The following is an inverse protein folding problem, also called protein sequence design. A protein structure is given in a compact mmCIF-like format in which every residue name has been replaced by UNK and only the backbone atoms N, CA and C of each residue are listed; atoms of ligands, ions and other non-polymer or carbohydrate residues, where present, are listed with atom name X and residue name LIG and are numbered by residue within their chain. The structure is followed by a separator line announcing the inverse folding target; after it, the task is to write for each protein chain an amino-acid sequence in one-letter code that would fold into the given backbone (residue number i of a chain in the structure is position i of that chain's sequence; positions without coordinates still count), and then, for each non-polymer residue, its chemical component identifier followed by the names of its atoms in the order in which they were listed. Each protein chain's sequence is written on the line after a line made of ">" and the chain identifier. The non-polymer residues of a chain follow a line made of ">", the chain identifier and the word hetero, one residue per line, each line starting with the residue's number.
data_IF_813200978374
#
_entry.id   IF_813200978374
#
_cell.length_a   1.000
_cell.length_b   1.000
_cell.length_c   1.000
_cell.angle_alpha   90.00
_cell.angle_beta   90.00
_cell.angle_gamma   90.00
#
_symmetry.space_group_name_H-M   'P 1'
#
loop_
_entity.id
_entity.type
_entity.pdbx_description
1 polymer ?
#
# COMPACT_ATOMS: atom_id res chain seq x y z
N UNK A 1 -13.63 -57.18 9.72
CA UNK A 1 -13.07 -57.58 11.77
C UNK A 1 -11.34 -56.83 11.96
N UNK A 2 -11.65 -56.08 12.85
CA UNK A 2 -10.70 -55.55 13.73
C UNK A 2 -11.18 -54.02 14.09
N UNK A 3 -11.40 -53.85 15.92
CA UNK A 3 -12.56 -52.54 16.48
C UNK A 3 -11.35 -51.72 16.84
N UNK A 4 -12.28 -50.99 17.58
CA UNK A 4 -12.35 -50.12 18.68
C UNK A 4 -10.96 -49.11 18.57
N UNK A 5 -11.28 -47.96 19.01
CA UNK A 5 -10.06 -46.73 19.41
C UNK A 5 -11.56 -45.31 19.85
N UNK A 6 -12.25 -45.30 20.56
CA UNK A 6 -13.15 -43.85 21.14
C UNK A 6 -12.25 -43.64 21.48
N UNK A 7 -11.83 -42.08 22.17
CA UNK A 7 -11.61 -41.91 23.13
C UNK A 7 -12.68 -40.86 23.13
N UNK A 8 -13.05 -40.87 24.40
CA UNK A 8 -14.41 -40.07 25.06
C UNK A 8 -13.50 -38.77 26.17
N UNK A 9 -14.14 -37.59 25.99
CA UNK A 9 -13.60 -36.31 26.22
C UNK A 9 -14.66 -35.62 27.60
N UNK A 10 -14.40 -35.91 28.69
CA UNK A 10 -15.58 -35.60 29.52
C UNK A 10 -15.81 -33.86 29.82
N UNK A 11 -16.56 -33.27 29.94
CA UNK A 11 -17.09 -31.81 30.19
C UNK A 11 -16.99 -31.38 31.51
N UNK A 12 -16.10 -30.83 32.22
CA UNK A 12 -16.37 -30.23 33.29
C UNK A 12 -16.78 -28.42 33.27
N UNK A 13 -18.23 -28.61 33.67
CA UNK A 13 -18.98 -27.51 34.22
C UNK A 13 -17.98 -26.67 35.34
N UNK A 14 -18.68 -25.60 34.61
CA UNK A 14 -18.06 -24.75 36.11
C UNK A 14 -19.13 -23.33 35.74
N UNK A 15 -19.83 -23.17 37.23
CA UNK A 15 -20.73 -22.68 37.55
C UNK A 15 -19.87 -21.29 38.36
N UNK A 16 -20.39 -20.29 38.08
CA UNK A 16 -19.88 -18.91 38.70
C UNK A 16 -21.13 -18.01 38.40
N UNK A 17 -21.88 -17.57 39.11
CA UNK A 17 -22.58 -16.92 40.21
C UNK A 17 -22.75 -15.13 39.66
N UNK A 18 -23.61 -14.81 39.81
CA UNK A 18 -24.22 -13.54 39.49
C UNK A 18 -24.26 -12.57 40.84
N UNK A 19 -23.40 -11.66 40.83
CA UNK A 19 -24.23 -10.15 42.02
C UNK A 19 -23.76 -8.89 41.56
N UNK A 20 -24.08 -7.81 40.94
CA UNK A 20 -24.49 -6.46 41.94
C UNK A 20 -23.32 -6.06 42.36
N UNK A 21 -23.03 -4.88 42.13
CA UNK A 21 -23.00 -3.64 42.68
C UNK A 21 -22.70 -2.39 42.02
N UNK A 22 -23.51 -1.73 41.14
CA UNK A 22 -23.25 -0.34 41.16
C UNK A 22 -23.63 0.67 41.82
N UNK A 23 -22.08 1.56 42.45
CA UNK A 23 -22.51 2.52 43.69
C UNK A 23 -21.44 2.64 43.90
N UNK A 24 -20.76 3.19 43.71
CA UNK A 24 -18.83 3.70 43.85
C UNK A 24 -18.32 4.60 43.31
N UNK A 25 -18.87 5.41 42.16
CA UNK A 25 -17.94 6.79 41.43
C UNK A 25 -18.21 7.84 41.28
N UNK A 26 -18.92 8.34 42.41
CA UNK A 26 -19.24 9.53 42.51
C UNK A 26 -18.49 11.10 44.09
N UNK A 27 -17.25 10.02 44.37
CA UNK A 27 -16.46 10.53 45.55
C UNK A 27 -14.90 11.31 44.97
N UNK A 28 -14.40 10.69 43.54
CA UNK A 28 -13.33 10.94 43.12
C UNK A 28 -13.03 12.02 42.54
N UNK A 29 -13.41 13.03 42.16
CA UNK A 29 -13.42 14.49 41.24
C UNK A 29 -13.21 15.20 41.89
N UNK A 30 -13.55 15.65 42.72
CA UNK A 30 -12.80 16.67 43.31
C UNK A 30 -11.73 16.95 44.10
N UNK A 31 -10.65 16.98 44.31
CA UNK A 31 -9.54 16.88 44.49
C UNK A 31 -8.26 16.78 43.42
N UNK A 32 -8.42 16.48 42.40
CA UNK A 32 -6.99 16.48 41.27
C UNK A 32 -7.14 17.93 40.49
N UNK A 33 -7.82 18.77 40.64
CA UNK A 33 -7.94 20.07 40.10
C UNK A 33 -7.24 21.17 40.03
N UNK A 34 -6.45 21.44 41.48
CA UNK A 34 -5.59 22.21 42.21
C UNK A 34 -3.77 22.36 41.74
N UNK A 35 -3.45 21.24 40.90
CA UNK A 35 -2.12 21.34 41.14
C UNK A 35 -1.96 21.15 39.18
N UNK A 36 -2.65 21.09 38.81
CA UNK A 36 -2.72 21.63 36.96
C UNK A 36 -2.29 22.83 36.70
N UNK A 37 -3.29 23.31 37.48
CA UNK A 37 -2.77 25.19 36.71
C UNK A 37 -1.55 26.24 37.66
N UNK A 38 -1.40 25.31 38.61
CA UNK A 38 -0.18 25.91 39.10
C UNK A 38 1.27 25.76 37.96
N UNK A 39 0.87 24.48 37.61
CA UNK A 39 2.18 23.85 36.56
C UNK A 39 2.46 24.63 35.65
N UNK A 40 1.04 24.99 34.49
CA UNK A 40 0.82 25.78 33.61
C UNK A 40 1.66 27.68 34.07
N UNK A 41 1.63 28.03 34.96
CA UNK A 41 1.91 29.06 35.09
C UNK A 41 3.55 28.96 35.02
N UNK A 42 4.04 27.87 35.91
CA UNK A 42 5.17 27.83 35.62
C UNK A 42 6.53 27.54 34.29
N UNK A 43 5.46 26.49 33.83
CA UNK A 43 6.00 26.39 32.06
C UNK A 43 5.77 27.92 31.60
N UNK A 44 4.65 28.59 31.70
CA UNK A 44 4.55 29.70 30.81
C UNK A 44 5.39 30.77 30.98
N UNK A 45 5.58 31.25 32.17
CA UNK A 45 7.35 31.63 33.01
C UNK A 45 8.65 31.38 32.74
N UNK A 46 8.66 29.73 32.07
CA UNK A 46 9.78 29.67 31.72
C UNK A 46 10.24 29.43 30.24
N UNK A 47 8.58 29.84 29.16
CA UNK A 47 8.81 30.00 28.05
C UNK A 47 9.31 31.69 28.21
N UNK A 48 8.82 32.29 28.78
CA UNK A 48 9.06 33.81 28.51
C UNK A 48 10.47 34.49 28.98
N UNK A 49 11.21 33.48 29.72
CA UNK A 49 12.64 33.43 29.79
C UNK A 49 13.60 33.20 28.78
N UNK A 50 12.90 32.50 28.14
CA UNK A 50 13.95 31.18 26.92
C UNK A 50 14.18 32.41 25.47
N UNK A 51 12.92 32.79 26.09
CA UNK A 51 12.85 34.05 24.37
C UNK A 51 12.82 35.28 24.52
N UNK A 52 14.03 35.54 25.73
CA UNK A 52 14.59 36.75 25.98
C UNK A 52 15.99 36.54 25.77
N UNK A 53 16.93 35.37 25.21
CA UNK A 53 17.90 34.70 25.44
C UNK A 53 18.47 34.60 23.72
N UNK A 54 17.16 34.80 23.14
CA UNK A 54 17.46 34.19 21.15
C UNK A 54 17.55 35.49 20.69
N UNK A 55 18.26 36.34 21.11
CA UNK A 55 18.97 37.98 20.49
C UNK A 55 19.93 38.47 20.78
N UNK A 56 21.52 37.12 20.50
CA UNK A 56 22.68 38.02 20.41
C UNK A 56 23.47 36.44 19.95
N UNK A 57 23.99 36.36 18.40
CA UNK A 57 24.74 35.96 17.79
C UNK A 57 25.22 36.19 16.59
N UNK A 58 25.34 36.98 15.49
CA UNK A 58 25.77 37.15 14.35
C UNK A 58 26.98 36.74 14.67
N UNK A 59 28.15 36.30 13.40
CA UNK A 59 28.95 36.28 12.85
C UNK A 59 29.77 34.62 12.76
N UNK A 60 30.65 34.62 11.56
CA UNK A 60 31.99 34.16 10.98
C UNK A 60 31.66 32.58 10.50
N UNK A 61 31.98 32.64 9.31
CA UNK A 61 32.72 31.70 8.65
C UNK A 61 34.00 30.65 9.22
N UNK A 62 33.69 29.14 8.48
CA UNK A 62 35.20 28.88 7.64
C UNK A 62 34.70 27.61 6.95
N UNK A 63 35.40 27.63 6.17
CA UNK A 63 35.49 26.27 4.98
C UNK A 63 36.04 24.96 5.48
N UNK A 64 35.90 24.33 4.22
CA UNK A 64 36.55 22.85 4.01
C UNK A 64 36.24 21.87 4.84
N UNK A 65 35.85 20.51 3.62
CA UNK A 65 36.40 19.93 2.51
C UNK A 65 35.44 18.64 2.43
N UNK A 66 35.11 18.59 1.15
CA UNK A 66 34.51 17.25 0.61
C UNK A 66 34.78 17.29 -0.80
N UNK A 67 35.92 16.23 -0.80
CA UNK A 67 36.09 15.50 -2.16
C UNK A 67 36.53 14.42 -2.54
N UNK A 68 36.16 13.39 -2.39
CA UNK A 68 36.46 11.81 -3.08
C UNK A 68 35.13 11.21 -3.28
N UNK A 69 34.22 11.29 -4.49
CA UNK A 69 33.10 10.35 -5.29
C UNK A 69 33.00 10.72 -6.38
N UNK A 70 33.91 11.33 -6.88
CA UNK A 70 33.05 12.28 -8.14
C UNK A 70 33.84 11.99 -9.53
N UNK A 71 34.52 11.00 -9.90
CA UNK A 71 35.02 9.99 -10.81
C UNK A 71 34.73 8.73 -11.11
N UNK A 72 33.56 8.60 -11.74
CA UNK A 72 33.13 7.68 -12.43
C UNK A 72 31.53 8.51 -13.41
N UNK A 73 31.44 9.25 -14.09
CA UNK A 73 30.52 9.38 -15.20
C UNK A 73 30.86 9.55 -16.21
N UNK A 74 31.65 8.82 -17.05
CA UNK A 74 31.98 9.01 -19.01
C UNK A 74 30.63 9.44 -19.85
N UNK A 75 29.88 10.40 -19.87
CA UNK A 75 29.02 10.38 -20.51
C UNK A 75 29.11 9.97 -22.12
N UNK A 76 28.69 8.55 -22.38
CA UNK A 76 28.37 8.27 -23.81
C UNK A 76 27.28 9.59 -24.47
N UNK A 77 27.23 10.12 -25.36
CA UNK A 77 26.38 10.48 -25.84
C UNK A 77 25.88 10.16 -26.98
N UNK A 78 24.26 9.78 -26.42
CA UNK A 78 23.19 9.52 -27.05
C UNK A 78 22.34 10.55 -27.64
N UNK A 79 21.54 10.73 -28.92
CA UNK A 79 21.33 11.89 -28.98
C UNK A 79 20.14 11.91 -28.00
N UNK A 80 19.62 12.82 -27.33
CA UNK A 80 18.91 12.77 -26.09
C UNK A 80 17.18 13.41 -27.08
N UNK A 81 16.46 13.03 -27.30
CA UNK A 81 15.32 13.54 -27.62
C UNK A 81 14.62 14.24 -26.33
N UNK A 82 14.33 15.70 -26.69
CA UNK A 82 14.16 16.97 -25.80
C UNK A 82 12.98 16.70 -25.39
N UNK A 83 12.97 15.44 -24.23
CA UNK A 83 11.83 15.42 -23.52
C UNK A 83 11.26 17.02 -22.51
N UNK A 84 10.39 17.05 -22.68
CA UNK A 84 9.78 18.28 -22.02
C UNK A 84 9.51 18.12 -20.21
N UNK A 85 9.84 18.21 -19.22
CA UNK A 85 9.80 18.07 -18.08
C UNK A 85 8.59 17.83 -17.66
N UNK A 86 7.99 16.28 -17.02
CA UNK A 86 6.61 15.84 -16.56
C UNK A 86 6.02 17.45 -15.65
N UNK A 87 4.74 17.59 -16.16
CA UNK A 87 4.11 18.71 -15.13
C UNK A 87 3.74 18.68 -13.88
N UNK A 88 4.36 17.36 -13.67
CA UNK A 88 3.68 16.64 -12.00
C UNK A 88 4.60 16.32 -10.92
N UNK A 89 4.54 16.52 -10.14
CA UNK A 89 5.48 16.67 -8.84
C UNK A 89 5.20 15.10 -7.97
N UNK A 90 5.90 14.20 -7.02
CA UNK A 90 5.65 13.71 -6.41
C UNK A 90 6.13 14.00 -4.96
N UNK A 91 4.89 14.17 -4.11
CA UNK A 91 5.22 14.74 -2.60
C UNK A 91 6.30 13.87 -1.56
N UNK A 92 6.96 14.40 -1.15
CA UNK A 92 7.62 12.92 -0.19
C UNK A 92 7.79 13.72 1.17
N UNK A 93 6.64 13.85 1.25
CA UNK A 93 6.02 14.30 2.96
C UNK A 93 6.32 13.25 3.99
N UNK A 94 5.84 11.97 3.01
CA UNK A 94 5.74 10.88 3.50
C UNK A 94 6.70 10.46 3.63
N UNK A 95 8.21 10.99 3.33
CA UNK A 95 9.13 10.22 3.46
C UNK A 95 10.04 11.57 4.47
N UNK A 96 9.76 12.80 4.01
CA UNK A 96 11.02 13.62 5.05
C UNK A 96 10.04 14.13 6.38
N UNK A 97 9.14 14.55 6.68
CA UNK A 97 8.29 14.54 7.76
C UNK A 97 8.26 13.14 9.03
N UNK A 98 9.06 12.28 8.44
CA UNK A 98 9.03 10.56 9.25
C UNK A 98 9.84 10.99 10.31
N UNK A 99 9.46 10.59 12.00
CA UNK A 99 10.09 10.50 12.81
C UNK A 99 10.40 9.31 12.72
N UNK A 100 12.22 9.39 12.55
CA UNK A 100 12.98 7.83 12.70
C UNK A 100 12.26 6.98 14.30
N UNK A 101 11.70 5.94 13.56
CA UNK A 101 11.00 4.71 14.63
C UNK A 101 9.70 4.88 14.79
N UNK A 102 9.21 6.10 14.34
CA UNK A 102 7.33 6.40 14.33
C UNK A 102 7.23 4.81 13.34
N UNK A 103 5.63 4.77 13.45
CA UNK A 103 4.64 3.67 13.08
C UNK A 103 4.75 3.38 11.40
N UNK A 104 5.02 3.88 10.83
CA UNK A 104 5.08 4.52 9.35
C UNK A 104 6.86 3.83 9.03
N UNK A 105 7.37 4.39 9.60
CA UNK A 105 8.44 4.31 9.53
C UNK A 105 9.19 2.75 9.65
N UNK A 106 8.85 1.70 10.52
CA UNK A 106 8.20 0.27 10.81
C UNK A 106 8.23 -0.44 10.16
N UNK A 107 6.87 0.22 9.31
CA UNK A 107 5.87 -0.93 8.71
C UNK A 107 5.31 -0.37 6.92
N UNK A 108 6.13 0.30 6.44
CA UNK A 108 6.19 0.61 5.14
C UNK A 108 4.95 1.04 4.69
N UNK A 109 4.48 0.03 3.58
CA UNK A 109 3.07 0.13 2.67
C UNK A 109 2.11 -0.59 3.73
N UNK A 110 2.41 -1.86 4.17
CA UNK A 110 1.52 -2.17 5.17
C UNK A 110 1.14 -1.37 5.99
N UNK A 111 2.06 -0.99 7.14
CA UNK A 111 1.68 0.45 7.54
C UNK A 111 0.60 1.34 7.25
N UNK A 112 1.00 1.47 6.10
CA UNK A 112 0.47 2.76 5.38
C UNK A 112 -1.22 2.37 5.46
N UNK A 113 -1.58 1.34 4.76
CA UNK A 113 -2.63 0.36 4.73
C UNK A 113 -3.48 0.72 5.93
N UNK A 114 -2.96 0.27 6.85
CA UNK A 114 -3.53 0.09 8.13
C UNK A 114 -3.80 1.28 8.58
N UNK A 115 -2.81 2.66 8.80
CA UNK A 115 -3.38 4.25 9.23
C UNK A 115 -4.59 4.64 8.37
N UNK A 116 -4.42 4.05 6.85
CA UNK A 116 -5.50 4.06 5.97
C UNK A 116 -6.77 3.77 6.29
N UNK A 117 -6.66 2.46 6.82
CA UNK A 117 -8.29 1.83 7.62
C UNK A 117 -8.65 2.59 8.80
N UNK A 118 -7.47 2.95 9.52
CA UNK A 118 -8.30 4.28 10.82
C UNK A 118 -8.74 5.41 10.27
N UNK A 119 -8.23 5.87 9.45
CA UNK A 119 -9.17 7.11 8.87
C UNK A 119 -10.24 7.05 8.40
N UNK A 120 -10.71 5.82 7.70
CA UNK A 120 -11.89 5.15 7.16
C UNK A 120 -12.57 5.09 8.47
N UNK A 121 -12.04 4.88 9.49
CA UNK A 121 -13.00 4.57 10.32
C UNK A 121 -13.25 5.78 11.48
N UNK A 122 -12.45 6.57 11.24
CA UNK A 122 -12.97 8.22 11.89
C UNK A 122 -13.48 8.64 11.30
N UNK A 123 -13.52 8.69 9.53
CA UNK A 123 -14.54 9.46 8.95
C UNK A 123 -15.43 9.01 8.56
N UNK A 124 -16.04 7.35 8.74
CA UNK A 124 -17.33 6.96 9.13
C UNK A 124 -18.03 7.05 10.22
N UNK A 125 -17.38 7.24 11.78
CA UNK A 125 -17.87 7.38 12.81
C UNK A 125 -18.13 8.92 12.85
N UNK A 126 -17.94 10.17 12.06
CA UNK A 126 -18.10 11.34 12.35
C UNK A 126 -19.47 11.46 11.07
N UNK A 127 -19.40 10.42 10.64
CA UNK A 127 -20.30 10.52 8.99
C UNK A 127 -21.72 9.90 9.14
N UNK A 128 -22.20 8.86 10.57
CA UNK A 128 -23.31 8.73 10.89
C UNK A 128 -23.32 7.10 10.43
N UNK A 129 -22.14 6.55 10.41
CA UNK A 129 -22.24 5.16 9.95
C UNK A 129 -21.83 4.75 8.79
N UNK A 130 -21.86 5.60 7.92
CA UNK A 130 -21.53 5.03 5.95
C UNK A 130 -21.19 4.09 5.97
N UNK A 131 -21.39 3.28 5.23
CA UNK A 131 -20.29 2.13 4.94
C UNK A 131 -19.39 2.69 3.84
N UNK A 132 -18.42 2.40 4.20
CA UNK A 132 -17.04 2.44 3.16
C UNK A 132 -16.48 1.10 2.69
N UNK A 133 -16.70 1.28 1.55
CA UNK A 133 -15.80 0.26 0.65
C UNK A 133 -14.11 0.44 0.51
N UNK A 134 -13.64 -0.97 0.99
CA UNK A 134 -12.18 -0.78 0.39
C UNK A 134 -11.43 -2.02 -0.51
N UNK A 135 -10.94 -2.02 -1.14
CA UNK A 135 -10.26 -3.13 -2.19
C UNK A 135 -8.92 -3.41 -1.70
N UNK A 136 -8.63 -4.82 -2.35
CA UNK A 136 -6.97 -5.34 -2.21
C UNK A 136 -7.34 -6.08 -3.37
N UNK A 137 -6.11 -5.60 -4.27
CA UNK A 137 -5.76 -6.39 -5.64
C UNK A 137 -4.57 -6.75 -5.96
N UNK A 138 -4.16 -8.00 -5.89
CA UNK A 138 -2.95 -8.96 -5.85
C UNK A 138 -2.98 -9.60 -4.33
N UNK A 139 -3.63 -10.23 -3.75
CA UNK A 139 -3.79 -11.05 -2.63
C UNK A 139 -2.72 -12.22 -2.40
N UNK A 140 -1.96 -12.08 -1.41
CA UNK A 140 -1.28 -13.39 -1.21
C UNK A 140 -2.11 -14.26 -0.13
N UNK A 141 -2.69 -13.63 0.64
CA UNK A 141 -3.20 -14.23 1.84
C UNK A 141 -4.28 -12.98 2.49
N UNK A 142 -5.07 -13.52 3.27
CA UNK A 142 -6.39 -13.19 3.28
C UNK A 142 -6.51 -12.01 4.58
N UNK A 143 -5.36 -11.44 4.42
CA UNK A 143 -4.74 -10.51 6.38
C UNK A 143 -5.46 -9.53 5.66
N UNK A 144 -5.08 -8.49 4.82
CA UNK A 144 -5.62 -7.14 4.46
C UNK A 144 -7.30 -6.96 4.29
N UNK A 145 -7.76 -7.83 3.89
CA UNK A 145 -9.15 -7.92 3.49
C UNK A 145 -9.70 -8.09 4.68
N UNK A 146 -9.27 -9.32 5.75
CA UNK A 146 -9.93 -9.42 6.85
C UNK A 146 -10.08 -8.63 7.61
N UNK A 147 -8.47 -7.53 7.96
CA UNK A 147 -8.35 -6.67 8.78
C UNK A 147 -9.57 -5.34 8.21
N UNK A 148 -9.85 -5.04 6.95
CA UNK A 148 -10.85 -4.34 6.60
C UNK A 148 -11.86 -4.62 7.25
N UNK A 149 -12.52 -6.08 6.94
CA UNK A 149 -13.65 -6.52 7.42
C UNK A 149 -14.16 -6.42 8.75
N UNK A 150 -12.81 -6.99 9.83
CA UNK A 150 -13.02 -6.77 11.16
C UNK A 150 -13.02 -5.42 11.91
N UNK A 151 -13.08 -4.00 11.18
CA UNK A 151 -13.13 -2.47 11.08
C UNK A 151 -14.56 -2.28 10.95
N UNK A 152 -15.13 -3.23 10.69
CA UNK A 152 -16.92 -3.22 9.93
C UNK A 152 -16.87 -2.01 8.60
N UNK A 153 -15.91 -2.66 7.98
CA UNK A 153 -16.03 -2.15 6.69
C UNK A 153 -16.03 -2.77 5.65
N UNK A 154 -16.80 -2.69 4.42
CA UNK A 154 -16.94 -3.55 3.07
C UNK A 154 -15.17 -4.08 2.36
N UNK A 155 -14.64 -5.23 2.37
CA UNK A 155 -13.98 -5.46 1.66
C UNK A 155 -14.13 -6.43 0.55
N UNK A 156 -13.64 -5.76 -0.29
CA UNK A 156 -13.29 -6.11 -2.05
C UNK A 156 -12.23 -6.90 -2.16
N UNK A 157 -12.10 -7.84 -2.52
CA UNK A 157 -10.80 -8.75 -2.70
C UNK A 157 -10.58 -9.51 -3.94
N UNK A 158 -9.07 -9.33 -4.64
CA UNK A 158 -9.28 -9.82 -6.16
C UNK A 158 -8.06 -10.29 -6.29
N UNK A 159 -8.12 -11.95 -6.15
CA UNK A 159 -6.82 -12.53 -6.45
C UNK A 159 -7.08 -14.06 -7.17
N UNK A 160 -6.14 -14.05 -8.29
CA UNK A 160 -6.47 -14.49 -9.44
C UNK A 160 -5.69 -15.95 -9.07
N UNK A 161 -5.14 -16.57 -8.41
CA UNK A 161 -3.73 -17.52 -7.97
C UNK A 161 -4.94 -18.75 -7.37
N UNK A 162 -4.96 -19.61 -8.31
CA UNK A 162 -6.08 -21.20 -7.45
C UNK A 162 -4.92 -21.63 -6.12
N UNK A 163 -3.70 -21.39 -6.04
CA UNK A 163 -3.21 -21.72 -5.17
C UNK A 163 -3.41 -20.36 -3.44
N UNK A 164 -2.78 -19.28 -3.52
CA UNK A 164 -3.32 -18.31 -2.69
C UNK A 164 -5.09 -18.66 -2.48
N UNK A 165 -5.95 -18.73 -3.62
CA UNK A 165 -7.62 -19.31 -3.20
C UNK A 165 -7.33 -20.42 -1.72
N UNK A 166 -6.69 -21.28 -1.59
CA UNK A 166 -7.14 -22.10 -1.28
C UNK A 166 -7.06 -21.36 0.88
N UNK A 167 -5.73 -20.86 0.38
CA UNK A 167 -5.59 -20.36 1.93
C UNK A 167 -6.02 -19.38 2.24
N UNK A 168 -6.74 -18.20 1.09
CA UNK A 168 -8.05 -17.34 1.48
C UNK A 168 -9.04 -17.08 1.99
N UNK A 169 -9.74 -18.66 1.47
CA UNK A 169 -10.90 -18.94 1.50
C UNK A 169 -10.80 -19.46 3.20
N UNK A 170 -9.74 -20.56 3.54
CA UNK A 170 -9.45 -21.06 4.61
C UNK A 170 -9.23 -20.44 5.44
N UNK A 171 -9.03 -18.77 5.49
CA UNK A 171 -8.79 -17.90 6.34
C UNK A 171 -10.55 -16.77 6.52
N UNK A 172 -11.30 -16.74 5.21
CA UNK A 172 -12.25 -16.09 5.17
C UNK A 172 -13.30 -16.91 6.18
N UNK A 173 -13.21 -18.44 5.94
CA UNK A 173 -13.83 -19.29 6.69
C UNK A 173 -13.74 -19.17 8.25
N UNK A 174 -12.88 -19.51 9.05
CA UNK A 174 -12.58 -19.12 10.10
C UNK A 174 -12.73 -17.72 10.45
N UNK A 175 -13.16 -17.05 9.81
CA UNK A 175 -13.58 -15.65 10.35
C UNK A 175 -14.97 -15.22 11.08
N UNK A 176 -15.10 -14.73 12.25
CA UNK A 176 -16.82 -14.64 12.63
C UNK A 176 -17.89 -14.49 11.25
N UNK A 177 -18.84 -14.66 11.57
CA UNK A 177 -19.85 -14.57 10.21
C UNK A 177 -20.51 -13.14 10.22
N UNK A 178 -19.99 -12.33 10.79
CA UNK A 178 -20.40 -10.65 10.77
C UNK A 178 -19.14 -10.16 10.01
N UNK A 179 -17.66 -10.84 10.41
CA UNK A 179 -17.28 -10.50 9.34
C UNK A 179 -16.77 -10.79 8.13
N UNK A 180 -17.28 -12.32 8.14
CA UNK A 180 -17.81 -12.90 6.31
C UNK A 180 -18.63 -12.07 5.49
N UNK A 181 -19.93 -11.56 6.26
CA UNK A 181 -20.44 -11.12 5.59
C UNK A 181 -20.33 -9.69 5.03
N UNK A 182 -19.17 -8.84 5.21
CA UNK A 182 -18.27 -7.95 4.95
C UNK A 182 -17.39 -8.04 3.72
N UNK A 183 -17.28 -9.25 3.07
CA UNK A 183 -15.95 -9.64 2.16
C UNK A 183 -16.78 -9.96 0.89
N UNK A 184 -16.32 -9.45 0.03
CA UNK A 184 -16.31 -9.98 -1.50
C UNK A 184 -15.69 -10.58 -2.08
N UNK A 185 -15.20 -11.34 -2.75
CA UNK A 185 -14.56 -12.16 -3.15
C UNK A 185 -13.83 -12.32 -4.45
N UNK A 186 -13.07 -11.97 -5.47
CA UNK A 186 -13.10 -11.93 -6.78
C UNK A 186 -11.91 -12.91 -7.02
N UNK A 187 -11.97 -14.19 -7.48
CA UNK A 187 -11.11 -15.07 -7.84
C UNK A 187 -10.48 -14.82 -9.38
N UNK A 188 -10.18 -13.58 -9.67
CA UNK A 188 -10.09 -13.33 -11.13
C UNK A 188 -8.68 -12.35 -11.07
N UNK A 189 -8.43 -12.28 -12.02
CA UNK A 189 -7.00 -11.39 -12.30
C UNK A 189 -7.52 -9.54 -12.65
N UNK A 190 -7.20 -9.04 -11.77
CA UNK A 190 -6.96 -7.47 -12.33
C UNK A 190 -6.42 -7.44 -13.73
N UNK A 191 -7.37 -6.45 -14.50
CA UNK A 191 -7.10 -5.99 -16.10
C UNK A 191 -7.80 -5.33 -16.59
N UNK A 192 -7.48 -5.18 -17.88
CA UNK A 192 -8.53 -3.84 -18.61
C UNK A 192 -9.39 -4.13 -19.10
N UNK A 193 -10.09 -5.28 -18.80
CA UNK A 193 -11.57 -6.20 -19.83
C UNK A 193 -11.59 -7.11 -18.17
N UNK A 194 -12.81 -7.27 -18.63
CA UNK A 194 -13.96 -8.74 -17.99
C UNK A 194 -14.21 -9.30 -18.66
N UNK A 195 -13.74 -10.89 -18.02
CA UNK A 195 -14.30 -11.98 -18.19
C UNK A 195 -13.27 -12.38 -19.41
N UNK A 196 -12.21 -12.07 -19.75
CA UNK A 196 -11.44 -12.69 -20.56
C UNK A 196 -10.46 -13.40 -20.19
N UNK A 197 -10.22 -14.97 -20.81
CA UNK A 197 -9.24 -15.68 -20.38
C UNK A 197 -7.69 -14.95 -20.54
N UNK A 198 -7.14 -15.21 -19.50
CA UNK A 198 -6.08 -14.54 -19.26
C UNK A 198 -5.06 -15.81 -18.83
N UNK A 199 -3.59 -16.32 -19.32
CA UNK A 199 -2.78 -17.23 -18.82
C UNK A 199 -2.13 -16.78 -17.71
N UNK A 200 -1.80 -17.70 -16.68
CA UNK A 200 -1.24 -17.27 -15.87
C UNK A 200 -0.39 -18.01 -14.87
N UNK A 201 0.70 -17.96 -14.56
CA UNK A 201 1.41 -18.48 -13.65
C UNK A 201 1.37 -18.70 -12.42
N UNK A 202 0.48 -19.49 -11.53
CA UNK A 202 0.45 -19.94 -10.33
C UNK A 202 1.59 -20.48 -9.36
N UNK A 203 2.35 -20.07 -8.43
CA UNK A 203 3.51 -20.12 -7.87
C UNK A 203 3.07 -19.75 -6.14
N UNK A 204 2.00 -19.67 -5.97
CA UNK A 204 1.21 -19.11 -4.52
C UNK A 204 2.24 -18.12 -4.18
N UNK A 205 2.65 -16.83 -4.36
CA UNK A 205 3.55 -16.49 -3.62
C UNK A 205 3.98 -15.06 -4.69
N UNK A 206 5.14 -14.97 -4.74
CA UNK A 206 5.70 -13.74 -5.43
C UNK A 206 5.98 -14.14 -6.76
N UNK A 207 5.89 -15.21 -7.16
CA UNK A 207 5.73 -16.04 -8.52
C UNK A 207 4.67 -15.88 -9.07
N UNK A 208 3.58 -15.11 -8.42
CA UNK A 208 2.48 -15.33 -8.86
C UNK A 208 2.41 -14.10 -10.04
N UNK A 209 2.17 -14.26 -11.69
CA UNK A 209 1.85 -13.54 -12.59
C UNK A 209 0.91 -13.99 -13.75
N UNK A 210 0.65 -13.21 -14.45
CA UNK A 210 -0.07 -13.02 -15.97
C UNK A 210 0.55 -13.24 -16.44
N UNK A 211 1.11 -13.66 -17.96
CA UNK A 211 1.46 -14.53 -19.00
C UNK A 211 2.15 -15.65 -18.77
N UNK A 212 3.33 -15.56 -19.57
CA UNK A 212 4.08 -16.43 -20.22
C UNK A 212 5.12 -17.13 -19.21
N UNK A 213 5.49 -18.03 -18.67
CA UNK A 213 6.64 -18.73 -18.32
C UNK A 213 7.51 -17.34 -17.42
N UNK A 214 7.67 -16.37 -16.80
CA UNK A 214 8.97 -15.86 -15.88
C UNK A 214 9.43 -16.27 -14.77
N UNK A 215 11.00 -16.05 -14.90
CA UNK A 215 11.85 -16.23 -14.14
C UNK A 215 11.98 -14.71 -13.34
N UNK A 216 11.09 -14.17 -12.20
CA UNK A 216 10.88 -13.29 -11.83
C UNK A 216 12.13 -12.56 -11.05
N UNK A 217 12.60 -13.63 -10.28
CA UNK A 217 14.22 -12.91 -10.08
C UNK A 217 15.02 -12.81 -10.94
N UNK A 218 15.27 -13.39 -11.86
CA UNK A 218 15.99 -13.48 -13.70
C UNK A 218 15.87 -11.62 -13.79
N UNK A 219 14.20 -12.15 -14.30
CA UNK A 219 13.86 -10.99 -14.96
C UNK A 219 13.75 -11.15 -16.51
N UNK A 220 13.36 -12.88 -16.51
CA UNK A 220 13.55 -13.17 -17.54
C UNK A 220 12.67 -14.40 -18.09
N UNK A 221 12.30 -14.60 -19.45
CA UNK A 221 10.81 -15.24 -19.99
C UNK A 221 11.99 -16.48 -20.71
N UNK A 222 10.84 -17.53 -19.59
CA UNK A 222 11.68 -18.71 -19.92
C UNK A 222 11.00 -19.79 -21.09
N UNK A 223 11.15 -20.13 -21.98
CA UNK A 223 11.26 -20.69 -22.85
C UNK A 223 10.02 -21.62 -22.74
N UNK A 224 8.68 -21.95 -23.38
CA UNK A 224 8.16 -23.05 -23.02
C UNK A 224 8.26 -24.10 -23.09
N UNK A 225 9.56 -24.90 -23.49
CA UNK A 225 10.23 -26.11 -23.49
C UNK A 225 11.32 -26.31 -22.71
N UNK A 226 11.77 -24.89 -22.10
CA UNK A 226 13.01 -25.31 -20.85
C UNK A 226 12.54 -24.81 -19.36
N UNK A 227 11.38 -25.20 -19.29
CA UNK A 227 10.79 -25.64 -17.65
C UNK A 227 11.32 -26.73 -17.33
N UNK A 228 12.42 -26.23 -16.48
CA UNK A 228 13.25 -27.38 -15.73
C UNK A 228 12.37 -28.19 -14.82
N UNK A 229 13.67 -28.85 -14.40
CA UNK A 229 13.02 -29.59 -12.80
C UNK A 229 12.85 -28.94 -11.48
N UNK A 230 13.23 -28.03 -11.69
CA UNK A 230 13.68 -26.71 -10.41
C UNK A 230 12.07 -26.08 -10.77
N UNK A 231 11.50 -26.02 -11.81
CA UNK A 231 10.32 -25.06 -12.15
C UNK A 231 9.35 -26.15 -11.13
N UNK A 232 9.04 -26.95 -10.52
CA UNK A 232 8.41 -28.12 -9.92
C UNK A 232 7.36 -27.55 -9.28
N UNK A 233 7.20 -25.83 -8.87
CA UNK A 233 6.42 -25.04 -8.00
C UNK A 233 5.21 -24.48 -8.50
N UNK A 234 5.68 -23.95 -10.22
CA UNK A 234 5.05 -23.29 -10.89
C UNK A 234 3.84 -24.17 -11.94
N UNK A 235 2.50 -23.55 -11.69
CA UNK A 235 1.20 -24.49 -12.18
C UNK A 235 0.79 -23.29 -13.40
N UNK A 236 0.98 -23.46 -14.91
CA UNK A 236 -0.14 -22.67 -15.65
C UNK A 236 -1.49 -22.88 -15.67
N UNK A 237 -2.45 -21.87 -15.19
CA UNK A 237 -3.88 -22.32 -15.30
C UNK A 237 -4.33 -21.09 -16.32
N UNK A 238 -5.21 -21.18 -16.58
CA UNK A 238 -6.29 -20.02 -16.91
C UNK A 238 -7.15 -19.65 -15.77
N UNK A 239 -7.00 -18.36 -16.04
CA UNK A 239 -8.38 -17.24 -15.12
C UNK A 239 -8.74 -16.60 -15.21
N UNK A 240 -9.95 -15.94 -15.17
CA UNK A 240 -11.12 -15.02 -16.10
C UNK A 240 -10.24 -13.60 -15.29
N UNK A 241 -10.54 -12.64 -16.38
CA UNK A 241 -10.20 -11.45 -16.26
C UNK A 241 -11.08 -10.41 -15.28
N UNK A 242 -10.70 -9.64 -14.37
CA UNK A 242 -12.23 -8.52 -13.68
C UNK A 242 -11.16 -6.94 -14.41
N UNK A 243 -12.14 -6.59 -15.27
CA UNK A 243 -12.42 -4.85 -15.06
C UNK A 243 -12.14 -4.26 -13.82
N UNK A 244 -11.48 -3.36 -12.95
CA UNK A 244 -12.31 -2.69 -11.37
C UNK A 244 -13.32 -1.97 -11.54
N UNK A 245 -13.06 -1.19 -12.79
CA UNK A 245 -14.39 -0.45 -13.38
C UNK A 245 -15.79 -1.35 -13.15
N UNK A 246 -15.53 -2.10 -13.37
CA UNK A 246 -16.85 -3.32 -13.70
C UNK A 246 -17.25 -3.57 -11.87
N UNK A 247 -16.37 -4.25 -11.38
CA UNK A 247 -16.69 -3.87 -9.83
C UNK A 247 -17.07 -3.12 -9.05
N UNK A 248 -16.54 -1.86 -9.58
CA UNK A 248 -16.86 -0.60 -9.01
C UNK A 248 -18.01 0.07 -9.23
N UNK A 249 -18.82 -0.29 -10.99
CA UNK A 249 -20.18 -0.02 -11.23
C UNK A 249 -21.13 -1.21 -10.89
N UNK A 250 -20.47 -2.21 -10.00
CA UNK A 250 -21.41 -3.75 -9.81
C UNK A 250 -22.26 -3.87 -11.26
N UNK A 251 -21.73 -4.13 -11.95
CA UNK A 251 -21.21 -5.41 -13.28
C UNK A 251 -20.96 -6.24 -13.21
N UNK A 252 -19.93 -6.62 -12.47
CA UNK A 252 -19.61 -7.96 -12.28
C UNK A 252 -20.22 -8.43 -10.53
N UNK A 253 -20.24 -9.44 -10.68
CA UNK A 253 -20.55 -9.81 -9.18
C UNK A 253 -19.37 -10.78 -8.42
N UNK A 254 -19.31 -11.33 -7.10
CA UNK A 254 -17.57 -12.03 -6.64
C UNK A 254 -18.39 -13.02 -6.91
N UNK A 255 -16.76 -13.72 -6.95
CA UNK A 255 -16.63 -15.25 -7.03
C UNK A 255 -17.36 -15.91 -5.33
N UNK A 256 -16.98 -15.14 -4.59
CA UNK A 256 -17.85 -15.45 -3.45
C UNK A 256 -18.67 -14.72 -2.85
N UNK A 257 -19.43 -14.79 -2.11
CA UNK A 257 -20.07 -13.43 -1.62
C UNK A 257 -21.02 -13.86 -0.54
N UNK A 258 -20.46 -13.75 0.69
CA UNK A 258 -21.13 -14.24 1.66
C UNK A 258 -22.00 -13.72 2.68
N UNK A 259 -22.37 -12.31 2.10
CA UNK A 259 -23.47 -11.45 2.52
C UNK A 259 -24.79 -11.66 1.30
N UNK A 260 -24.83 -12.03 -0.11
CA UNK A 260 -25.75 -12.25 -0.55
C UNK A 260 -26.46 -13.79 -0.40
N UNK A 261 -25.55 -14.75 0.05
CA UNK A 261 -26.28 -15.86 1.26
C UNK A 261 -27.49 -15.35 2.42
N UNK A 262 -27.16 -13.83 3.01
CA UNK A 262 -27.84 -13.96 3.74
C UNK A 262 -28.98 -12.63 2.95
N UNK A 263 -29.19 -12.47 2.06
CA UNK A 263 -29.99 -11.40 1.24
C UNK A 263 -29.51 -10.24 1.26
N UNK A 264 -28.64 -9.79 1.34
CA UNK A 264 -28.11 -7.99 1.93
C UNK A 264 -26.92 -7.84 1.21
N UNK A 265 -26.88 -7.80 -0.35
CA UNK A 265 -25.67 -7.38 -1.28
C UNK A 265 -25.46 -5.85 -0.98
N UNK A 266 -24.35 -5.11 -0.71
CA UNK A 266 -24.45 -3.73 -0.91
C UNK A 266 -23.79 -2.91 -2.14
N UNK A 267 -24.10 -2.30 -2.39
CA UNK A 267 -23.22 -1.69 -3.92
C UNK A 267 -22.68 -0.69 -3.38
N UNK A 268 -21.55 -0.63 -4.39
CA UNK A 268 -20.40 0.37 -4.19
C UNK A 268 -20.64 1.40 -5.03
N UNK A 269 -20.51 2.86 -4.02
CA UNK A 269 -20.81 4.03 -4.61
C UNK A 269 -19.96 4.86 -4.90
N UNK A 270 -18.60 4.46 -3.72
CA UNK A 270 -17.48 5.11 -4.11
C UNK A 270 -16.82 4.48 -2.89
N UNK A 271 -14.99 4.38 -3.57
CA UNK A 271 -14.21 3.33 -3.13
C UNK A 271 -13.81 4.44 -2.13
N UNK A 272 -13.32 4.02 -0.68
CA UNK A 272 -12.20 4.62 0.43
C UNK A 272 -11.20 5.01 -0.23
N UNK A 273 -10.64 3.32 -0.37
CA UNK A 273 -9.09 2.93 -0.86
C UNK A 273 -9.20 1.48 -1.70
N UNK A 274 -8.09 1.96 -2.59
CA UNK A 274 -7.76 0.49 -3.29
C UNK A 274 -5.70 0.64 -3.40
N UNK A 275 -5.96 -0.81 -2.51
CA UNK A 275 -4.60 -1.66 -2.52
C UNK A 275 -3.93 -2.02 -4.12
N UNK A 276 -3.06 -1.66 -4.95
CA UNK A 276 -3.17 -2.36 -5.95
C UNK A 276 -1.26 -3.10 -6.08
N UNK A 277 -1.24 -4.65 -5.99
CA UNK A 277 0.16 -4.85 -6.18
C UNK A 277 0.07 -6.26 -7.13
N UNK A 278 0.59 -6.44 -8.39
CA UNK A 278 -0.20 -6.92 -9.16
C UNK A 278 1.29 -7.32 -9.66
N UNK A 279 2.21 -7.28 -9.48
CA UNK A 279 4.20 -8.17 -9.56
C UNK A 279 4.25 -7.15 -11.11
N UNK A 280 3.83 -6.02 -11.20
CA UNK A 280 4.39 -5.13 -12.54
C UNK A 280 3.00 -5.64 -13.68
N UNK A 281 1.88 -6.05 -13.31
CA UNK A 281 1.00 -5.93 -14.12
C UNK A 281 -0.36 -5.21 -14.15
N UNK A 282 0.93 -3.88 -13.13
CA UNK A 282 -0.07 -3.00 -13.02
C UNK A 282 -0.64 -1.86 -14.12
N UNK A 283 -0.33 -1.86 -15.61
CA UNK A 283 -0.18 -1.20 -16.41
C UNK A 283 -2.02 -1.46 -17.36
N UNK A 284 -1.99 -2.98 -16.89
CA UNK A 284 -4.00 -3.82 -17.47
C UNK A 284 -4.48 -3.03 -16.22
N UNK A 285 -4.40 -3.24 -15.11
CA UNK A 285 -5.21 -2.90 -14.00
C UNK A 285 -5.39 -1.30 -14.22
N UNK A 286 -4.28 -0.54 -13.73
CA UNK A 286 -4.60 0.86 -14.55
C UNK A 286 -5.76 1.10 -15.47
N UNK A 287 -5.61 0.32 -16.76
CA UNK A 287 -6.42 0.53 -17.63
C UNK A 287 -7.84 0.47 -17.43
N UNK A 288 -7.94 -0.78 -16.51
CA UNK A 288 -9.18 -1.07 -15.85
C UNK A 288 -9.72 -0.57 -14.90
N UNK A 289 -9.06 0.27 -13.83
CA UNK A 289 -9.46 1.20 -12.75
C UNK A 289 -9.30 2.65 -13.63
N UNK A 290 -9.48 2.97 -14.74
CA UNK A 290 -9.43 4.27 -15.53
C UNK A 290 -10.52 5.13 -15.30
N UNK A 291 -11.87 4.93 -15.58
CA UNK A 291 -13.36 5.75 -14.97
C UNK A 291 -13.24 5.85 -14.01
N UNK A 292 -13.20 4.70 -12.79
CA UNK A 292 -13.42 5.61 -11.89
C UNK A 292 -12.05 6.02 -10.97
N UNK A 293 -10.96 6.06 -11.38
CA UNK A 293 -9.83 7.47 -11.56
C UNK A 293 -10.45 8.91 -12.08
N UNK A 294 -10.84 8.68 -13.34
CA UNK A 294 -11.40 9.88 -14.07
C UNK A 294 -12.76 10.62 -13.10
N UNK A 295 -13.43 9.67 -13.07
CA UNK A 295 -14.85 9.98 -11.58
C UNK A 295 -14.04 10.48 -10.85
N UNK A 296 -13.05 10.31 -10.00
CA UNK A 296 -12.89 10.26 -8.39
C UNK A 296 -13.57 9.24 -7.86
N UNK A 297 -14.08 8.07 -8.17
CA UNK A 297 -14.85 7.10 -7.35
C UNK A 297 -13.89 6.55 -6.34
N UNK A 298 -12.64 6.89 -6.08
CA UNK A 298 -11.75 6.37 -5.19
C UNK A 298 -10.89 7.20 -4.26
N UNK A 299 -11.37 7.64 -3.15
CA UNK A 299 -10.25 8.76 -2.59
C UNK A 299 -9.03 8.51 -2.44
N UNK A 300 -8.26 6.96 -2.09
CA UNK A 300 -7.08 6.48 -2.20
C UNK A 300 -6.42 5.48 -3.05
N UNK A 301 -5.41 5.87 -3.92
CA UNK A 301 -4.96 5.05 -4.24
C UNK A 301 -3.15 4.29 -4.17
N UNK A 302 -3.17 3.59 -3.44
CA UNK A 302 -1.70 2.72 -3.14
C UNK A 302 -1.56 1.52 -3.88
N UNK A 303 -0.19 1.82 -4.53
CA UNK A 303 0.13 0.81 -5.69
C UNK A 303 1.68 0.43 -5.12
N UNK A 304 2.13 -0.87 -5.41
CA UNK A 304 3.68 -1.07 -5.91
C UNK A 304 3.80 -0.60 -6.87
N UNK A 305 4.85 0.48 -6.79
CA UNK A 305 5.60 0.85 -8.06
C UNK A 305 6.97 0.60 -8.07
N UNK A 306 7.15 -0.71 -9.04
CA UNK A 306 8.30 -1.35 -9.25
C UNK A 306 8.62 -1.12 -10.76
N UNK A 307 9.43 -0.20 -11.35
CA UNK A 307 9.31 0.63 -12.74
C UNK A 307 10.04 -1.20 -13.86
N UNK A 308 10.87 -1.47 -12.83
CA UNK A 308 11.74 -2.30 -13.99
C UNK A 308 11.03 -3.92 -14.55
N UNK A 309 9.93 -4.10 -13.50
CA UNK A 309 8.78 -5.37 -13.15
C UNK A 309 7.66 -4.40 -14.50
N UNK A 310 7.35 -3.58 -14.25
CA UNK A 310 6.10 -3.32 -14.95
C UNK A 310 6.56 -2.65 -16.51
N UNK A 311 7.56 -2.32 -16.51
CA UNK A 311 8.43 -2.02 -17.94
C UNK A 311 8.36 -4.01 -18.59
N UNK A 312 9.06 -4.84 -17.87
CA UNK A 312 9.15 -5.91 -18.35
C UNK A 312 7.77 -6.68 -19.04
N UNK A 313 6.55 -6.50 -17.71
CA UNK A 313 5.57 -7.76 -17.76
C UNK A 313 4.58 -6.91 -18.79
N UNK A 314 5.36 -5.62 -19.33
CA UNK A 314 3.89 -4.73 -20.26
C UNK A 314 4.35 -4.95 -21.51
N UNK A 315 5.76 -5.14 -21.43
CA UNK A 315 6.44 -4.93 -23.11
C UNK A 315 6.86 -3.66 -23.47
N UNK A 316 7.06 -2.82 -22.30
CA UNK A 316 7.62 -1.76 -22.40
C UNK A 316 8.76 -1.44 -24.10
N UNK A 317 9.15 -0.93 -24.76
CA UNK A 317 9.98 -0.59 -25.80
C UNK A 317 11.56 0.25 -25.10
N UNK A 318 10.77 1.27 -24.30
CA UNK A 318 11.67 1.97 -22.88
C UNK A 318 11.64 2.04 -21.73
N UNK A 319 12.39 2.10 -20.98
CA UNK A 319 12.34 2.17 -19.66
C UNK A 319 12.03 3.51 -19.38
N UNK A 320 10.58 3.50 -17.80
CA UNK A 320 9.97 3.85 -17.86
C UNK A 320 9.02 4.65 -18.66
N UNK A 321 8.47 3.60 -19.56
CA UNK A 321 7.55 4.32 -20.40
C UNK A 321 5.96 3.72 -19.94
N UNK A 322 5.56 2.55 -19.21
CA UNK A 322 4.93 2.17 -18.59
C UNK A 322 4.01 2.35 -16.98
N UNK A 323 5.00 2.50 -16.45
CA UNK A 323 5.58 3.23 -14.88
C UNK A 323 4.78 4.41 -14.85
N UNK A 324 5.54 5.21 -15.89
CA UNK A 324 5.64 6.86 -15.64
C UNK A 324 3.82 6.97 -16.74
N UNK A 325 3.22 6.43 -17.60
CA UNK A 325 2.35 6.45 -17.91
C UNK A 325 0.94 6.38 -16.82
N UNK A 326 1.29 5.16 -15.78
CA UNK A 326 0.25 4.83 -14.64
C UNK A 326 0.40 6.49 -13.62
N UNK A 327 1.73 6.79 -13.29
CA UNK A 327 1.52 7.96 -12.52
C UNK A 327 1.10 9.21 -13.19
N UNK A 328 1.28 9.50 -14.42
CA UNK A 328 1.03 10.52 -15.00
C UNK A 328 -0.90 10.03 -15.63
N UNK A 329 -1.41 9.38 -15.19
CA UNK A 329 -2.72 8.85 -15.34
C UNK A 329 -3.32 9.66 -13.52
N UNK A 330 -2.71 9.37 -12.63
CA UNK A 330 -3.16 9.71 -11.60
C UNK A 330 -3.02 10.97 -11.86
N UNK A 331 -1.94 11.87 -11.83
CA UNK A 331 -1.26 13.25 -11.48
C UNK A 331 -2.59 13.99 -12.63
N UNK A 332 -2.74 13.62 -13.87
CA UNK A 332 -3.11 14.43 -14.88
C UNK A 332 -4.80 14.40 -14.62
N UNK A 333 -5.41 13.41 -13.56
CA UNK A 333 -7.02 13.63 -13.07
C UNK A 333 -6.41 14.31 -11.54
N UNK A 334 -5.51 14.86 -11.43
CA UNK A 334 -5.79 15.50 -9.96
C UNK A 334 -5.03 15.11 -8.72
N UNK A 335 -5.17 13.67 -8.56
CA UNK A 335 -4.49 13.09 -7.46
C UNK A 335 -3.08 13.78 -6.87
N UNK A 336 -2.79 14.23 -5.74
CA UNK A 336 -1.50 14.28 -5.29
C UNK A 336 -1.06 12.99 -5.38
N UNK A 337 0.38 12.93 -5.53
CA UNK A 337 1.16 11.77 -5.27
C UNK A 337 2.08 11.73 -4.35
N UNK A 338 2.09 10.60 -3.39
CA UNK A 338 2.91 10.79 -2.06
C UNK A 338 4.13 9.87 -2.49
N UNK A 339 5.23 9.69 -2.54
CA UNK A 339 6.23 8.26 -2.48
C UNK A 339 6.12 8.18 -1.08
N UNK A 340 6.70 6.81 -0.82
CA UNK A 340 6.31 5.80 0.57
C UNK A 340 8.29 5.86 0.22
N UNK A 341 8.83 6.17 1.72
CA UNK A 341 10.22 5.07 1.67
C UNK A 341 10.81 4.31 1.73
N UNK A 342 9.80 2.95 1.57
CA UNK A 342 10.09 1.41 1.38
C UNK A 342 11.00 1.36 -0.10
N UNK A 343 11.48 1.95 0.00
CA UNK A 343 12.41 1.65 -1.34
C UNK A 343 13.07 0.41 -1.22
N UNK A 344 12.48 -0.44 -1.43
CA UNK A 344 12.60 -2.08 -1.45
C UNK A 344 13.97 -2.82 -2.47
N UNK A 345 14.67 -3.64 -1.69
CA UNK A 345 15.47 -4.87 -2.49
C UNK A 345 15.24 -5.95 -2.27
N UNK A 346 14.62 -6.68 -2.79
CA UNK A 346 14.06 -8.58 -2.30
C UNK A 346 15.18 -9.29 -1.48
N UNK A 347 16.40 -9.01 -1.88
CA UNK A 347 17.64 -10.04 -0.85
C UNK A 347 18.15 -8.94 0.05
N UNK A 348 18.29 -9.83 0.96
CA UNK A 348 18.91 -9.31 2.49
C UNK A 348 20.62 -9.31 1.85
N UNK A 349 20.70 -9.51 0.60
CA UNK A 349 22.06 -8.99 -0.11
C UNK A 349 21.95 -7.27 0.03
N UNK A 350 20.92 -6.91 -0.22
CA UNK A 350 20.88 -5.25 -0.39
C UNK A 350 22.57 -4.45 0.09
N UNK A 351 23.41 -3.84 -1.02
CA UNK A 351 24.40 -3.69 -0.10
C UNK A 351 24.50 -2.56 0.82
N UNK A 352 24.89 -2.54 2.05
CA UNK A 352 25.10 -1.60 3.04
C UNK A 352 24.79 -0.27 2.10
N UNK A 353 25.64 0.00 1.84
CA UNK A 353 26.17 1.01 0.56
C UNK A 353 24.66 1.60 0.08
N UNK A 354 23.98 0.48 -1.15
CA UNK A 354 22.46 0.85 -1.23
C UNK A 354 21.63 1.95 0.01
N UNK A 355 21.81 0.97 0.67
CA UNK A 355 20.76 1.50 1.81
C UNK A 355 21.31 2.88 2.18
N UNK A 356 22.37 3.06 2.44
CA UNK A 356 23.06 4.14 2.79
C UNK A 356 23.10 4.91 1.64
N UNK A 357 23.05 4.99 0.46
CA UNK A 357 22.67 5.75 -0.57
C UNK A 357 21.39 6.43 -0.73
N UNK A 358 20.61 4.97 -0.50
CA UNK A 358 18.85 5.66 -0.35
C UNK A 358 18.63 6.14 0.73
N UNK A 359 19.16 6.31 1.97
CA UNK A 359 18.62 6.62 2.99
C UNK A 359 19.72 8.22 3.53
N UNK A 360 20.88 8.23 3.64
CA UNK A 360 21.67 9.45 3.59
C UNK A 360 21.64 10.48 2.52
N UNK A 361 21.74 9.96 1.18
CA UNK A 361 22.08 10.74 0.25
C UNK A 361 20.35 11.10 -0.80
N UNK A 362 19.52 10.99 -0.17
CA UNK A 362 18.16 10.27 -1.00
C UNK A 362 17.45 11.57 -0.94
N UNK A 363 17.26 12.21 0.83
CA UNK A 363 16.31 13.29 0.69
C UNK A 363 16.73 14.57 0.03
N UNK A 364 17.31 14.91 -0.51
CA UNK A 364 17.65 16.22 -1.42
C UNK A 364 17.98 15.98 -2.89
N UNK A 365 18.44 14.04 -3.87
CA UNK A 365 18.79 13.88 -4.43
C UNK A 365 17.58 12.99 -5.36
N UNK A 366 16.61 12.98 -4.61
CA UNK A 366 15.66 12.14 -5.58
C UNK A 366 15.02 13.02 -6.34
N UNK A 367 15.01 12.61 -7.52
CA UNK A 367 14.08 13.71 -8.50
C UNK A 367 12.66 13.94 -8.49
N UNK A 368 11.90 13.86 -7.14
CA UNK A 368 10.59 13.52 -6.89
C UNK A 368 9.59 14.72 -7.73
N UNK A 369 10.00 15.77 -8.19
CA UNK A 369 9.67 17.01 -8.93
C UNK A 369 9.38 16.55 -9.95
N UNK A 370 9.98 15.59 -10.81
CA UNK A 370 9.92 14.72 -12.27
C UNK A 370 9.06 13.15 -12.12
N UNK A 371 7.99 12.86 -12.20
CA UNK A 371 7.69 11.21 -12.07
C UNK A 371 8.81 10.43 -13.21
N UNK A 372 9.38 11.02 -14.66
CA UNK A 372 10.08 9.99 -15.45
C UNK A 372 11.38 10.32 -14.89
N UNK A 373 11.99 11.76 -14.23
CA UNK A 373 13.17 11.61 -13.64
C UNK A 373 13.09 10.64 -12.31
N UNK A 374 12.26 10.38 -11.47
CA UNK A 374 12.04 9.56 -10.31
C UNK A 374 12.16 7.71 -10.71
N UNK A 375 11.26 7.94 -11.82
CA UNK A 375 11.55 6.72 -12.36
C UNK A 375 12.55 6.15 -12.85
N UNK A 376 13.43 6.86 -13.61
CA UNK A 376 14.86 6.57 -14.23
C UNK A 376 15.93 6.64 -12.89
N UNK A 377 15.67 7.52 -11.92
CA UNK A 377 16.67 7.50 -10.55
C UNK A 377 16.45 5.62 -10.30
N UNK A 378 14.96 4.89 -9.91
CA UNK A 378 15.09 3.75 -9.83
C UNK A 378 16.12 2.79 -10.49
N UNK A 379 15.77 3.17 -11.55
CA UNK A 379 16.88 2.07 -12.71
C UNK A 379 18.07 2.43 -12.04
N UNK A 380 18.97 3.62 -12.11
CA UNK A 380 20.00 4.39 -11.79
C UNK A 380 20.46 4.03 -10.53
N UNK A 381 19.99 3.54 -9.07
CA UNK A 381 19.98 2.90 -7.92
C UNK A 381 20.70 1.37 -8.72
N UNK A 382 19.59 0.66 -9.40
CA UNK A 382 20.15 -0.57 -9.54
C UNK A 382 21.47 -0.93 -10.32
N UNK A 383 21.53 0.02 -11.20
CA UNK A 383 22.96 0.15 -12.28
C UNK A 383 24.15 0.74 -11.06
N UNK A 384 23.71 1.29 -10.08
CA UNK A 384 25.19 1.75 -9.05
C UNK A 384 25.26 0.14 -8.26
N UNK A 385 24.15 -0.20 -7.74
CA UNK A 385 24.09 -1.30 -6.55
C UNK A 385 23.45 -2.38 -7.23
N UNK A 386 24.19 -3.03 -8.10
CA UNK A 386 23.55 -4.08 -8.88
C UNK A 386 23.40 -5.56 -7.61
N UNK A 387 22.43 -6.05 -7.61
CA UNK A 387 22.41 -7.72 -7.23
C UNK A 387 23.23 -8.85 -8.17
N UNK A 388 23.66 -9.16 -7.51
CA UNK A 388 24.38 -10.63 -8.12
C UNK A 388 23.63 -12.08 -8.54
N UNK A 389 21.96 -12.15 -7.72
CA UNK A 389 22.01 -12.94 -7.34
C UNK A 389 20.39 -12.49 -7.98
N UNK A 390 20.08 -11.64 -8.49
CA UNK A 390 19.03 -10.89 -7.65
C UNK A 390 18.64 -9.34 -8.90
N UNK A 391 17.44 -9.68 -10.00
CA UNK A 391 17.46 -8.95 -11.01
C UNK A 391 16.19 -8.07 -10.90
N UNK A 392 15.28 -8.03 -9.83
CA UNK A 392 13.96 -7.41 -10.00
C UNK A 392 14.16 -5.77 -9.73
N UNK A 393 14.97 -5.10 -9.45
CA UNK A 393 15.78 -4.16 -9.24
C UNK A 393 15.03 -3.46 -7.96
N UNK A 394 14.82 -2.11 -8.17
CA UNK A 394 14.13 -1.21 -6.71
C UNK A 394 12.52 -0.66 -7.16
N UNK A 395 12.14 -1.47 -5.86
CA UNK A 395 10.71 -0.44 -6.30
C UNK A 395 10.17 0.32 -5.27
N UNK A 396 9.28 0.95 -5.14
CA UNK A 396 8.92 1.66 -3.68
C UNK A 396 7.13 1.61 -3.85
N UNK A 397 6.20 2.07 -2.85
CA UNK A 397 4.77 2.37 -3.10
C UNK A 397 4.76 3.75 -2.96
N UNK A 398 3.63 4.12 -4.29
CA UNK A 398 2.89 5.17 -4.30
C UNK A 398 1.56 5.52 -3.66
N UNK A 399 1.32 6.28 -2.44
CA UNK A 399 -0.11 6.98 -2.45
C UNK A 399 -0.29 8.16 -2.92
N UNK A 400 -1.77 7.95 -3.75
CA UNK A 400 -2.34 8.82 -4.64
C UNK A 400 -3.40 9.36 -3.77
N UNK A 401 -4.07 10.77 -3.94
CA UNK A 401 -4.61 11.10 -2.96
C UNK A 401 -5.55 12.27 -4.03
N UNK A 402 -6.81 11.49 -3.36
CA UNK A 402 -7.91 12.55 -4.81
C UNK A 402 -7.79 13.60 -4.28
N UNK A 403 -8.44 14.88 -5.66
CA UNK A 403 -8.47 15.91 -4.98
C UNK A 403 -10.54 15.88 -4.17
N UNK A 404 -10.80 15.05 -4.43
CA UNK A 404 -11.83 14.85 -3.59
C UNK A 404 -12.14 13.61 -2.71
N UNK A 405 -10.81 13.62 -1.97
CA UNK A 405 -10.43 12.69 -0.74
C UNK A 405 -11.51 13.01 -0.09
N UNK A 406 -12.50 11.47 0.83
CA UNK A 406 -12.95 12.11 1.94
C UNK A 406 -11.87 11.65 3.35
N UNK A 407 -12.07 12.49 4.17
CA UNK A 407 -10.74 12.90 5.35
C UNK A 407 -11.94 13.11 6.22
N UNK A 408 -11.56 12.31 7.64
CA UNK A 408 -12.45 13.15 8.94
C UNK A 408 -12.01 14.78 9.23
N UNK A 409 -12.76 15.22 10.09
CA UNK A 409 -12.51 16.97 10.12
C UNK A 409 -11.24 16.43 11.36
N UNK A 410 -10.96 16.02 12.09
CA UNK A 410 -9.44 15.57 13.22
C UNK A 410 -9.01 14.38 12.29
N UNK A 411 -8.16 13.89 11.73
CA UNK A 411 -7.32 13.15 10.94
C UNK A 411 -7.30 12.22 12.47
N UNK A 412 -7.41 10.43 11.98
CA UNK A 412 -7.40 9.64 13.25
C UNK A 412 -5.75 9.47 13.28
N UNK A 413 -5.04 9.73 12.55
CA UNK A 413 -3.94 8.84 11.94
C UNK A 413 -2.38 9.90 11.54
N UNK A 414 -1.48 9.54 12.06
CA UNK A 414 -0.04 10.05 11.18
C UNK A 414 -0.17 10.60 9.69
N UNK A 415 -0.49 9.80 9.05
CA UNK A 415 -1.03 9.87 7.38
C UNK A 415 -2.14 10.69 7.15
N UNK A 416 -3.34 11.00 7.96
CA UNK A 416 -4.25 11.96 7.67
C UNK A 416 -3.97 12.85 7.70
N UNK A 417 -2.91 13.47 9.27
CA UNK A 417 -1.73 14.62 9.48
C UNK A 417 -1.48 14.97 8.53
N UNK A 418 -0.46 13.99 7.43
CA UNK A 418 0.85 14.28 6.46
C UNK A 418 -0.57 14.64 5.41
N UNK A 419 -1.32 14.30 4.88
CA UNK A 419 -2.39 14.28 3.68
C UNK A 419 -3.35 15.77 4.15
N UNK A 420 -3.72 16.11 5.02
CA UNK A 420 -4.76 16.61 5.12
C UNK A 420 -4.76 18.28 4.48
N UNK A 421 -3.42 18.75 4.64
CA UNK A 421 -3.28 19.93 3.40
C UNK A 421 -3.43 19.94 2.59
N UNK A 422 -3.63 18.88 1.49
CA UNK A 422 -4.11 18.19 0.16
C UNK A 422 -5.52 17.83 -0.32
N UNK A 423 -6.12 17.77 1.24
CA UNK A 423 -7.94 17.59 1.17
C UNK A 423 -8.74 18.60 1.06
N UNK A 424 -9.24 19.42 0.06
CA UNK A 424 -10.31 20.22 0.47
C UNK A 424 -11.27 19.85 1.61
N UNK A 425 -11.29 21.20 2.55
CA UNK A 425 -11.92 20.94 3.79
C UNK A 425 -13.85 21.29 3.14
N UNK A 426 -14.39 20.44 3.63
CA UNK A 426 -15.62 20.24 3.19
C UNK A 426 -16.59 20.92 4.18
#
# INVERSE_FOLDING_TARGET
>A
MRAKGTTSIKTLGKKRKTSQSSEARNFFLFLCTIPIVALCIIVYAIIQIKSHEASSSEISNSSSTESHLRSKLTTSTSTESVHKPSKYGIHNDLTAKWKKGGPIHRGGADKVWDLLLEEAMAFRDENNNIPLHLMEVGMHAPTQCLAIARHDLQAYCVEPSPKSRERIIAGFEKAAPDVQKRIKFYQMAASNQSNVDLKFASAGGTGDHIGDAINIWEMKKIPQGDLSQSDQGISFVTVKSVAIDDIVSNAIEPTDDYAKKLGNSQKIDKLFAIKIDTQGFEPSVFSGVKKTIEQHNVDYVMTEFWPKGIDFMSDATEKCEKPVEILELLASNGYNLFALRNIGHPSDSNPKEAKHYINDFSHNNIPYHDVRAFCHWLYNVEELFPSKDYHMGYWTDILAVSPNARLAKIPASEVGHLIQPYVPRR
#
